data_IF_971974851457
#
_entry.id   IF_971974851457
#
_cell.length_a   1.000
_cell.length_b   1.000
_cell.length_c   1.000
_cell.angle_alpha   90.00
_cell.angle_beta   90.00
_cell.angle_gamma   90.00
#
_symmetry.space_group_name_H-M   'P 1'
#
loop_
_entity.id
_entity.type
_entity.pdbx_description
1 polymer ?
#
# COMPACT_ATOMS: atom_id res chain seq x y z
N UNK A 1 -27.14 30.54 -11.39
CA UNK A 1 -26.13 29.23 -11.32
C UNK A 1 -25.20 29.97 -11.10
N UNK A 2 -24.51 30.00 -9.58
CA UNK A 2 -22.95 31.11 -9.60
C UNK A 2 -21.69 30.41 -10.22
N UNK A 3 -20.33 31.06 -10.99
CA UNK A 3 -19.74 30.08 -11.52
C UNK A 3 -18.76 30.04 -10.46
N UNK A 4 -18.78 29.87 -9.27
CA UNK A 4 -18.50 29.23 -7.99
C UNK A 4 -19.04 27.80 -8.00
N UNK A 5 -20.06 27.86 -8.42
CA UNK A 5 -20.56 26.38 -7.94
C UNK A 5 -20.53 25.20 -8.96
N UNK A 6 -19.97 25.77 -10.86
CA UNK A 6 -19.54 24.91 -11.51
C UNK A 6 -18.14 24.20 -11.30
N UNK A 7 -17.44 25.76 -10.69
CA UNK A 7 -15.85 24.89 -10.37
C UNK A 7 -15.88 23.81 -9.14
N UNK A 8 -16.73 24.03 -8.24
CA UNK A 8 -16.82 23.25 -6.96
C UNK A 8 -17.46 21.75 -7.83
N UNK A 9 -18.49 21.54 -8.52
CA UNK A 9 -19.07 20.23 -8.76
C UNK A 9 -18.12 19.30 -9.32
N UNK A 10 -17.57 20.42 -10.76
CA UNK A 10 -16.14 19.98 -11.27
C UNK A 10 -15.42 19.20 -10.24
N UNK A 11 -14.57 19.96 -9.30
CA UNK A 11 -13.89 19.12 -8.05
C UNK A 11 -14.48 17.91 -7.96
N UNK A 12 -15.40 17.87 -7.52
CA UNK A 12 -15.95 16.78 -6.48
C UNK A 12 -16.15 15.41 -7.28
N UNK A 13 -16.39 15.60 -8.45
CA UNK A 13 -16.62 13.61 -9.62
C UNK A 13 -15.36 14.05 -9.78
N UNK A 14 -14.57 14.57 -10.08
CA UNK A 14 -12.73 14.44 -10.45
C UNK A 14 -12.37 13.78 -9.14
N UNK A 15 -12.06 14.55 -8.28
CA UNK A 15 -11.70 13.80 -6.59
C UNK A 15 -12.18 12.44 -6.42
N UNK A 16 -13.49 12.47 -6.40
CA UNK A 16 -14.02 10.73 -6.62
C UNK A 16 -13.49 9.85 -7.97
N UNK A 17 -12.86 10.37 -9.08
CA UNK A 17 -12.50 9.57 -9.94
C UNK A 17 -11.24 9.51 -9.76
N UNK A 18 -10.66 10.79 -9.12
CA UNK A 18 -8.96 10.11 -9.07
C UNK A 18 -8.78 9.58 -8.05
N UNK A 19 -9.75 9.38 -7.08
CA UNK A 19 -9.71 8.42 -5.84
C UNK A 19 -10.00 7.16 -6.18
N UNK A 20 -10.93 6.54 -7.01
CA UNK A 20 -11.31 5.59 -7.11
C UNK A 20 -10.15 4.75 -8.26
N UNK A 21 -9.43 5.48 -8.95
CA UNK A 21 -7.83 5.51 -10.18
C UNK A 21 -7.35 5.04 -8.80
N UNK A 22 -6.83 5.92 -7.98
CA UNK A 22 -5.83 5.56 -6.87
C UNK A 22 -6.28 4.21 -6.20
N UNK A 23 -7.97 3.64 -5.65
CA UNK A 23 -7.60 2.90 -5.56
C UNK A 23 -7.81 1.44 -6.06
N UNK A 24 -7.77 1.87 -7.57
CA UNK A 24 -8.01 0.65 -8.20
C UNK A 24 -6.28 0.10 -8.71
N UNK A 25 -5.15 1.15 -8.63
CA UNK A 25 -4.08 1.38 -8.71
C UNK A 25 -3.64 0.44 -7.69
N UNK A 26 -3.71 0.73 -6.15
CA UNK A 26 -3.13 -0.28 -5.00
C UNK A 26 -3.93 -1.08 -4.64
N UNK A 27 -4.82 -1.23 -4.54
CA UNK A 27 -6.19 -2.52 -4.62
C UNK A 27 -6.12 -3.41 -5.87
N UNK A 28 -5.30 -3.54 -6.79
CA UNK A 28 -5.72 -3.74 -8.46
C UNK A 28 -6.08 -5.71 -8.21
N UNK A 29 -6.33 -6.12 -6.94
CA UNK A 29 -6.54 -7.50 -7.41
C UNK A 29 -7.54 -7.75 -7.42
N UNK A 30 -8.68 -6.84 -7.14
CA UNK A 30 -10.09 -7.06 -7.33
C UNK A 30 -11.13 -6.97 -6.28
N UNK A 31 -12.48 -6.86 -6.18
CA UNK A 31 -13.02 -7.42 -4.99
C UNK A 31 -12.78 -7.91 -3.33
N UNK A 32 -12.41 -7.26 -2.46
CA UNK A 32 -11.62 -8.09 -1.29
C UNK A 32 -10.12 -7.88 -0.57
N UNK A 33 -9.39 -7.39 -2.03
CA UNK A 33 -7.86 -7.73 -1.90
C UNK A 33 -7.12 -6.53 -0.35
N UNK A 34 -8.26 -4.86 -0.45
CA UNK A 34 -8.14 -4.55 0.41
C UNK A 34 -8.53 -5.52 1.89
N UNK A 35 -9.37 -5.47 2.13
CA UNK A 35 -9.86 -6.53 3.32
C UNK A 35 -8.86 -7.89 3.20
N UNK A 36 -8.19 -8.61 2.24
CA UNK A 36 -7.38 -9.70 2.55
C UNK A 36 -5.87 -8.94 2.84
N UNK A 37 -5.46 -7.93 2.37
CA UNK A 37 -4.36 -7.19 2.64
C UNK A 37 -4.57 -6.96 4.46
N UNK A 38 -5.60 -6.13 4.59
CA UNK A 38 -5.51 -5.54 6.12
C UNK A 38 -5.64 -6.61 7.03
N UNK A 39 -6.01 -8.08 7.04
CA UNK A 39 -6.01 -9.66 7.69
C UNK A 39 -4.21 -9.86 7.54
N UNK A 40 -3.65 -10.05 6.54
CA UNK A 40 -2.41 -10.11 6.60
C UNK A 40 -1.72 -9.31 7.09
N UNK A 41 -1.61 -7.98 7.22
CA UNK A 41 -0.96 -6.86 7.81
C UNK A 41 -1.31 -7.03 9.32
N UNK A 42 -2.53 -7.48 9.90
CA UNK A 42 -2.84 -7.68 11.08
C UNK A 42 -2.10 -8.76 11.67
N UNK A 43 -1.70 -9.59 11.06
CA UNK A 43 -1.08 -10.83 11.62
C UNK A 43 0.47 -10.75 10.93
N UNK A 44 1.09 -9.68 10.44
CA UNK A 44 2.61 -10.08 10.51
C UNK A 44 3.10 -8.66 11.20
N UNK A 45 2.44 -7.65 11.59
CA UNK A 45 2.69 -6.49 12.31
C UNK A 45 2.49 -6.63 13.68
N UNK A 46 3.56 -6.56 14.68
CA UNK A 46 3.91 -6.81 15.83
C UNK A 46 3.12 -5.36 17.12
N UNK A 47 3.94 -4.50 16.28
CA UNK A 47 3.10 -3.17 17.01
C UNK A 47 1.08 -2.90 16.54
N UNK A 48 1.34 -2.01 17.78
CA UNK A 48 -0.38 -2.09 17.70
C UNK A 48 -0.27 -0.75 16.93
N UNK A 49 -1.35 -0.94 15.87
CA UNK A 49 -1.60 -0.14 14.82
C UNK A 49 -3.25 -0.12 14.37
N UNK A 50 -4.08 0.69 14.40
CA UNK A 50 -5.63 1.05 13.57
C UNK A 50 -5.42 0.23 12.37
N UNK A 51 -6.32 -0.44 11.95
CA UNK A 51 -6.58 -0.57 10.32
C UNK A 51 -6.48 0.27 9.60
N UNK A 52 -6.85 1.67 9.42
CA UNK A 52 -6.38 2.91 8.94
C UNK A 52 -4.52 2.93 9.12
N UNK A 53 -3.94 2.92 10.02
CA UNK A 53 -2.56 2.72 9.66
C UNK A 53 -2.14 2.15 8.73
N UNK A 54 -2.17 0.55 9.39
CA UNK A 54 -1.91 -0.15 8.46
C UNK A 54 -1.64 0.03 7.14
N UNK A 55 -3.25 0.06 6.56
CA UNK A 55 -3.37 0.30 5.29
C UNK A 55 -2.63 1.76 4.93
N UNK A 56 -2.80 2.80 5.13
CA UNK A 56 -1.95 3.94 5.36
C UNK A 56 -0.39 3.52 5.09
N UNK A 57 0.14 2.46 5.96
CA UNK A 57 1.71 2.55 5.42
C UNK A 57 1.89 1.32 4.20
N UNK A 58 1.16 0.68 4.20
CA UNK A 58 0.96 -0.31 3.35
C UNK A 58 0.81 0.25 2.02
N UNK A 59 -0.25 1.32 1.61
CA UNK A 59 -0.18 2.30 0.34
C UNK A 59 1.04 3.08 0.25
N UNK A 60 1.60 3.71 1.24
CA UNK A 60 2.90 4.24 1.10
C UNK A 60 3.80 3.31 0.02
N UNK A 61 3.91 2.51 0.92
CA UNK A 61 5.01 1.68 0.15
C UNK A 61 4.51 0.93 -0.82
N UNK A 62 3.12 0.32 -1.55
CA UNK A 62 2.68 0.20 -3.12
C UNK A 62 2.52 1.43 -3.83
N UNK A 63 2.67 2.83 -2.76
CA UNK A 63 2.99 4.18 -3.83
C UNK A 63 3.81 4.35 -4.55
N UNK A 64 5.43 4.02 -3.56
CA UNK A 64 6.43 3.46 -4.37
C UNK A 64 6.87 2.65 -5.28
N UNK A 65 6.45 1.66 -5.30
CA UNK A 65 6.40 0.74 -6.28
C UNK A 65 5.66 0.49 -7.84
N UNK A 66 4.84 1.47 -7.24
CA UNK A 66 3.66 2.12 -8.44
C UNK A 66 3.56 3.10 -9.32
N UNK A 67 4.08 4.09 -8.67
CA UNK A 67 4.27 5.49 -8.77
C UNK A 67 5.74 6.04 -9.43
N UNK A 68 6.99 5.38 -8.60
CA UNK A 68 8.18 6.25 -8.90
C UNK A 68 8.34 4.98 -10.26
N UNK A 69 9.78 5.91 -10.66
CA UNK A 69 10.62 5.07 -11.78
C UNK A 69 11.58 4.17 -11.10
N UNK A 70 11.77 2.96 -12.40
CA UNK A 70 12.52 1.94 -10.84
C UNK A 70 14.02 2.89 -10.73
N UNK A 71 14.51 3.82 -11.06
CA UNK A 71 15.71 4.44 -10.38
C UNK A 71 15.56 5.09 -9.32
N UNK A 72 14.28 5.58 -8.85
CA UNK A 72 13.82 6.39 -8.11
C UNK A 72 13.25 5.29 -6.84
N UNK A 73 13.10 4.78 -6.74
CA UNK A 73 12.44 3.54 -5.97
C UNK A 73 13.08 3.53 -5.08
N UNK A 74 14.34 3.10 -5.22
CA UNK A 74 15.47 2.99 -3.52
C UNK A 74 15.58 3.94 -3.12
N UNK A 75 15.84 5.32 -3.41
CA UNK A 75 15.58 6.68 -2.83
C UNK A 75 14.34 6.57 -1.74
N UNK A 76 13.45 7.04 -2.52
CA UNK A 76 12.05 6.73 -1.72
C UNK A 76 11.48 5.92 -0.73
N UNK A 77 11.92 4.30 -1.10
CA UNK A 77 11.64 3.19 -0.38
C UNK A 77 12.90 3.72 0.86
N UNK A 78 13.81 3.95 0.57
CA UNK A 78 14.91 4.44 1.88
C UNK A 78 14.22 5.92 2.81
N UNK A 79 13.85 6.88 2.44
CA UNK A 79 13.43 7.75 2.91
C UNK A 79 12.41 7.30 3.78
N UNK A 80 11.03 6.21 3.35
CA UNK A 80 9.96 6.09 4.10
C UNK A 80 10.57 5.22 4.95
N UNK A 81 11.79 4.37 5.07
CA UNK A 81 12.00 3.25 5.98
C UNK A 81 12.76 4.15 7.51
N UNK A 82 13.14 5.70 6.74
CA UNK A 82 13.82 5.95 8.10
C UNK A 82 13.10 6.87 8.27
N UNK A 83 12.21 7.24 8.22
CA UNK A 83 10.82 8.19 8.70
C UNK A 83 9.82 7.92 9.60
N UNK A 84 9.29 6.58 8.44
CA UNK A 84 8.68 5.93 9.51
C UNK A 84 8.93 5.00 11.08
N UNK A 85 7.56 5.78 11.49
CA UNK A 85 7.65 5.21 13.06
C UNK A 85 7.07 3.93 13.31
N UNK A 86 8.13 2.62 12.83
CA UNK A 86 7.71 1.64 13.12
C UNK A 86 8.71 0.49 13.33
N UNK A 87 8.83 -0.58 13.93
CA UNK A 87 9.75 -1.34 14.43
C UNK A 87 10.24 -1.95 12.67
N UNK A 88 11.67 -1.87 12.81
CA UNK A 88 12.56 -2.54 11.53
C UNK A 88 12.18 -3.87 11.00
N UNK A 89 12.02 -4.82 12.15
CA UNK A 89 10.83 -6.05 11.28
C UNK A 89 9.70 -6.06 10.59
N UNK A 90 8.90 -5.37 11.44
CA UNK A 90 7.44 -5.22 11.13
C UNK A 90 7.70 -4.30 9.51
N UNK A 91 8.37 -3.14 9.60
CA UNK A 91 9.19 -2.32 8.43
C UNK A 91 9.47 -3.72 7.49
N UNK A 92 10.27 -4.16 7.07
CA UNK A 92 10.48 -5.58 6.29
C UNK A 92 9.38 -6.33 5.83
N UNK A 93 8.49 -6.78 6.79
CA UNK A 93 7.12 -7.27 6.51
C UNK A 93 6.09 -6.98 5.67
N UNK A 94 6.59 -5.19 5.78
CA UNK A 94 5.17 -4.40 4.97
C UNK A 94 6.22 -4.56 3.59
N UNK A 95 7.02 -4.23 3.41
CA UNK A 95 8.30 -4.13 2.56
C UNK A 95 7.91 -5.41 1.48
N UNK A 96 8.11 -6.77 1.92
CA UNK A 96 7.97 -8.03 1.52
C UNK A 96 6.69 -8.71 1.21
N UNK A 97 5.58 -7.61 1.85
CA UNK A 97 4.44 -7.92 1.16
C UNK A 97 4.28 -7.48 0.07
N UNK A 98 4.35 -6.26 0.07
CA UNK A 98 3.98 -5.10 -1.27
C UNK A 98 5.27 -6.02 -2.53
N UNK A 99 6.01 -6.24 -2.30
CA UNK A 99 6.88 -7.09 -3.59
C UNK A 99 6.09 -8.65 -3.83
N UNK A 100 6.35 -9.51 -3.16
CA UNK A 100 5.64 -10.60 -3.24
C UNK A 100 4.24 -10.18 -3.67
N UNK A 101 3.14 -9.81 -3.41
CA UNK A 101 2.08 -9.33 -4.18
C UNK A 101 2.28 -8.49 -5.34
N UNK A 102 3.25 -8.16 -5.83
CA UNK A 102 3.66 -7.78 -7.06
C UNK A 102 3.34 -8.76 -8.75
N UNK A 103 3.70 -9.92 -7.88
CA UNK A 103 3.91 -10.92 -8.68
C UNK A 103 2.56 -11.93 -8.18
N UNK A 104 0.96 -11.37 -7.82
CA UNK A 104 -0.02 -11.63 -7.80
C UNK A 104 -0.58 -11.40 -8.73
N UNK A 105 -1.65 -12.88 -9.18
CA UNK A 105 -2.52 -12.06 -10.65
C UNK A 105 -4.01 -12.43 -9.62
N UNK A 106 -4.36 -12.59 -8.60
CA UNK A 106 -5.43 -12.12 -7.81
C UNK A 106 -6.00 -12.50 -6.52
N UNK A 107 -6.87 -12.10 -5.71
CA UNK A 107 -6.66 -11.93 -4.15
C UNK A 107 -6.75 -13.28 -3.34
N UNK A 108 -6.66 -14.41 -4.36
CA UNK A 108 -6.46 -15.85 -3.21
C UNK A 108 -4.75 -15.92 -3.70
N UNK A 109 -4.18 -14.84 -4.17
CA UNK A 109 -2.62 -15.17 -4.46
C UNK A 109 -1.89 -14.31 -3.42
N UNK A 110 -2.40 -13.47 -2.97
CA UNK A 110 -1.97 -12.96 -1.48
C UNK A 110 -0.74 -13.81 -0.79
N UNK A 111 0.36 -13.03 -0.99
CA UNK A 111 1.37 -14.25 0.23
C UNK A 111 1.35 -14.42 1.57
N UNK A 112 1.57 -15.79 1.85
CA UNK A 112 1.09 -16.30 3.15
C UNK A 112 1.94 -15.44 3.99
N UNK A 113 1.49 -15.61 5.42
CA UNK A 113 2.51 -14.82 6.43
C UNK A 113 4.34 -15.80 6.03
N UNK A 114 3.88 -17.18 6.63
CA UNK A 114 5.28 -17.89 6.17
C UNK A 114 6.46 -17.08 5.45
N UNK A 115 5.83 -16.75 4.00
CA UNK A 115 6.19 -15.92 2.56
C UNK A 115 6.96 -14.92 2.86
N UNK A 116 5.60 -14.03 3.87
CA UNK A 116 6.38 -12.83 3.86
C UNK A 116 7.34 -12.30 4.90
N UNK A 117 7.43 -13.82 5.96
CA UNK A 117 8.49 -13.26 6.88
C UNK A 117 10.11 -13.87 6.03
N UNK A 118 10.21 -15.14 5.47
CA UNK A 118 10.81 -15.21 4.87
C UNK A 118 11.38 -14.30 3.91
N UNK A 119 10.61 -13.82 2.78
CA UNK A 119 11.01 -12.30 2.35
C UNK A 119 11.49 -11.17 2.88
N UNK A 120 10.99 -11.49 4.23
CA UNK A 120 11.42 -10.04 5.02
C UNK A 120 12.73 -10.47 5.92
N UNK A 121 13.21 -11.88 5.95
CA UNK A 121 14.14 -12.00 5.95
C UNK A 121 15.65 -12.03 5.55
N UNK A 122 15.29 -11.39 4.15
CA UNK A 122 16.50 -11.46 2.55
C UNK A 122 16.51 -9.91 2.71
N UNK A 123 15.72 -8.66 3.40
CA UNK A 123 15.59 -7.93 3.83
C UNK A 123 16.74 -7.38 4.82
N UNK A 124 18.12 -7.45 4.41
CA UNK A 124 18.92 -7.08 6.05
C UNK A 124 20.33 -6.93 4.99
#
# INVERSE_FOLDING_TARGET
MDLKDVFLFKSRQRRQREEAEYQERIFHLGPGHREAVLQRLKSLIREEKTEAELIYLYTCVKDIYTASRPGEREEALGEWYEATYLFPEDKKRLIALVLLESAASGPDDIPGAEAVEKEAESWG
#
